data_IF_991819918108
#
_entry.id   IF_991819918108
#
_cell.length_a   1.000
_cell.length_b   1.000
_cell.length_c   1.000
_cell.angle_alpha   90.00
_cell.angle_beta   90.00
_cell.angle_gamma   90.00
#
_symmetry.space_group_name_H-M   'P 1'
#
loop_
_entity.id
_entity.type
_entity.pdbx_description
1 polymer ?
#
# COMPACT_ATOMS: atom_id res chain seq x y z
N UNK A 1 -79.82 -77.93 -39.45
CA UNK A 1 -80.57 -75.96 -38.93
C UNK A 1 -79.44 -75.58 -38.98
N UNK A 2 -79.15 -74.50 -39.02
CA UNK A 2 -78.43 -73.27 -38.05
C UNK A 2 -78.56 -72.63 -36.99
N UNK A 3 -78.30 -72.67 -36.13
CA UNK A 3 -78.56 -71.93 -34.70
C UNK A 3 -78.30 -70.72 -34.78
N UNK A 4 -78.96 -70.05 -34.67
CA UNK A 4 -78.55 -68.49 -34.72
C UNK A 4 -77.86 -68.01 -33.35
N UNK A 5 -76.76 -67.17 -33.42
CA UNK A 5 -75.82 -67.15 -32.62
C UNK A 5 -75.78 -66.00 -31.55
N UNK A 6 -77.07 -65.65 -31.83
CA UNK A 6 -78.04 -64.06 -30.35
C UNK A 6 -79.14 -63.94 -31.05
N UNK A 7 -80.06 -64.22 -30.04
CA UNK A 7 -81.78 -63.73 -30.21
C UNK A 7 -82.44 -62.90 -29.09
N UNK A 8 -83.22 -62.46 -29.30
CA UNK A 8 -84.04 -61.78 -28.09
C UNK A 8 -84.95 -62.29 -27.18
N UNK A 9 -85.27 -63.55 -27.44
CA UNK A 9 -85.88 -64.76 -26.73
C UNK A 9 -85.58 -66.24 -27.15
N UNK A 10 -85.99 -67.09 -25.87
CA UNK A 10 -85.88 -67.93 -26.09
C UNK A 10 -86.99 -68.65 -26.49
N UNK A 11 -88.09 -68.19 -26.82
CA UNK A 11 -89.69 -68.91 -27.43
C UNK A 11 -88.82 -69.10 -28.77
N UNK A 12 -88.22 -68.53 -29.39
CA UNK A 12 -87.94 -68.39 -31.39
C UNK A 12 -86.63 -69.42 -30.92
N UNK A 13 -86.09 -70.41 -29.95
CA UNK A 13 -85.68 -71.37 -30.08
C UNK A 13 -85.56 -72.58 -29.50
N UNK A 14 -85.84 -73.95 -29.98
CA UNK A 14 -86.62 -75.13 -29.85
C UNK A 14 -86.01 -75.86 -28.47
N UNK A 15 -87.28 -76.32 -27.55
CA UNK A 15 -87.15 -76.41 -26.01
C UNK A 15 -85.39 -77.14 -26.01
N UNK A 16 -85.19 -78.07 -27.02
CA UNK A 16 -83.81 -78.80 -26.95
C UNK A 16 -82.74 -78.22 -26.93
N UNK A 17 -82.54 -77.01 -27.46
CA UNK A 17 -81.16 -76.02 -27.81
C UNK A 17 -81.58 -75.10 -26.73
N UNK A 18 -82.46 -74.55 -25.93
CA UNK A 18 -82.41 -73.65 -24.83
C UNK A 18 -81.42 -73.89 -23.85
N UNK A 19 -81.11 -74.68 -23.18
CA UNK A 19 -79.97 -74.99 -22.75
C UNK A 19 -78.07 -74.91 -23.30
N UNK A 20 -78.41 -74.58 -24.43
CA UNK A 20 -77.23 -74.15 -25.16
C UNK A 20 -76.79 -72.53 -25.16
N UNK A 21 -77.82 -72.08 -24.67
CA UNK A 21 -77.87 -70.41 -24.66
C UNK A 21 -77.87 -69.83 -23.07
N UNK A 22 -76.78 -68.86 -23.52
CA UNK A 22 -76.45 -67.62 -21.82
C UNK A 22 -76.73 -66.12 -22.12
N UNK A 23 -77.69 -65.86 -21.28
CA UNK A 23 -77.71 -64.27 -21.11
C UNK A 23 -77.10 -63.77 -21.07
N UNK A 24 -76.60 -62.36 -22.07
CA UNK A 24 -75.74 -61.29 -22.07
C UNK A 24 -76.31 -60.03 -22.74
N UNK A 25 -76.11 -58.89 -21.56
CA UNK A 25 -76.96 -57.26 -21.64
C UNK A 25 -78.55 -57.55 -22.30
N UNK A 26 -78.97 -58.65 -21.32
CA UNK A 26 -80.84 -58.59 -22.23
C UNK A 26 -80.97 -59.62 -23.45
N UNK A 27 -80.16 -60.42 -24.07
CA UNK A 27 -80.22 -60.95 -25.21
C UNK A 27 -79.72 -62.07 -24.72
N UNK A 28 -80.32 -63.28 -25.72
CA UNK A 28 -79.44 -65.02 -24.96
C UNK A 28 -78.11 -65.11 -26.66
N UNK A 29 -77.71 -65.42 -26.11
CA UNK A 29 -76.01 -66.04 -26.56
C UNK A 29 -75.63 -67.42 -26.75
N UNK A 30 -75.83 -68.07 -27.81
CA UNK A 30 -75.00 -69.36 -28.19
C UNK A 30 -73.81 -69.43 -27.33
N UNK A 31 -73.67 -70.06 -25.92
CA UNK A 31 -72.47 -70.92 -25.40
C UNK A 31 -72.02 -71.30 -25.88
N UNK A 32 -70.55 -70.67 -26.46
CA UNK A 32 -69.97 -71.81 -27.31
C UNK A 32 -68.37 -71.69 -26.34
N UNK A 33 -67.75 -72.97 -26.32
CA UNK A 33 -66.92 -73.25 -25.66
C UNK A 33 -65.29 -72.93 -26.03
N UNK A 34 -65.14 -71.91 -24.72
CA UNK A 34 -64.00 -71.37 -26.05
C UNK A 34 -64.14 -69.46 -26.71
N UNK A 35 -65.44 -69.30 -26.25
CA UNK A 35 -65.68 -67.98 -27.16
C UNK A 35 -65.40 -66.51 -26.33
N UNK A 36 -64.76 -65.97 -26.68
CA UNK A 36 -64.28 -64.52 -26.27
C UNK A 36 -64.67 -63.47 -26.92
N UNK A 37 -65.28 -62.15 -26.24
CA UNK A 37 -65.86 -61.46 -27.05
C UNK A 37 -65.11 -61.07 -27.69
N UNK A 38 -65.11 -61.07 -29.41
CA UNK A 38 -63.95 -60.12 -30.22
C UNK A 38 -64.62 -58.63 -29.83
N UNK A 39 -65.57 -58.26 -29.95
CA UNK A 39 -65.35 -56.44 -29.54
C UNK A 39 -64.77 -55.82 -28.31
N UNK A 40 -65.10 -57.03 -27.45
CA UNK A 40 -64.08 -56.26 -25.93
C UNK A 40 -62.99 -56.59 -26.04
N UNK A 41 -62.03 -57.56 -26.70
CA UNK A 41 -60.94 -57.74 -27.33
C UNK A 41 -60.31 -56.64 -27.85
N UNK A 42 -61.28 -56.13 -29.24
CA UNK A 42 -60.18 -55.54 -29.96
C UNK A 42 -60.20 -53.87 -29.21
N UNK A 43 -61.82 -53.47 -28.38
CA UNK A 43 -61.33 -52.57 -28.12
C UNK A 43 -60.22 -52.38 -26.88
N UNK A 44 -59.88 -53.61 -26.37
CA UNK A 44 -58.84 -53.64 -25.20
C UNK A 44 -57.39 -53.77 -25.96
N UNK A 45 -57.49 -54.27 -27.04
CA UNK A 45 -56.21 -53.87 -28.13
C UNK A 45 -56.11 -52.78 -28.67
N UNK A 46 -57.29 -52.04 -28.67
CA UNK A 46 -57.50 -50.80 -29.41
C UNK A 46 -57.20 -50.02 -28.52
N UNK A 47 -57.35 -49.65 -26.77
CA UNK A 47 -56.88 -48.96 -25.96
C UNK A 47 -55.35 -49.09 -25.49
N UNK A 48 -55.05 -50.10 -25.67
CA UNK A 48 -53.41 -50.61 -25.31
C UNK A 48 -52.79 -49.76 -26.67
N UNK A 49 -53.24 -49.69 -27.76
CA UNK A 49 -52.43 -49.49 -28.78
C UNK A 49 -52.93 -47.79 -28.40
N UNK A 50 -53.06 -47.06 -28.21
CA UNK A 50 -53.64 -45.81 -27.82
C UNK A 50 -52.83 -45.33 -26.72
N UNK A 51 -52.85 -46.53 -25.58
CA UNK A 51 -51.78 -46.35 -24.46
C UNK A 51 -50.19 -45.92 -25.21
N UNK A 52 -50.09 -46.95 -25.74
CA UNK A 52 -48.69 -47.49 -26.25
C UNK A 52 -48.34 -46.32 -27.19
N UNK A 53 -49.12 -45.90 -27.92
CA UNK A 53 -48.91 -44.51 -28.79
C UNK A 53 -48.60 -43.05 -28.36
N UNK A 54 -49.70 -42.99 -27.31
CA UNK A 54 -49.18 -42.11 -26.31
C UNK A 54 -48.15 -41.84 -25.69
N UNK A 55 -47.87 -43.36 -24.66
CA UNK A 55 -46.45 -43.20 -24.17
C UNK A 55 -45.22 -42.99 -24.79
N UNK A 56 -45.39 -43.55 -26.42
CA UNK A 56 -44.40 -43.39 -26.91
C UNK A 56 -43.99 -41.56 -27.43
N UNK A 57 -44.93 -41.01 -28.14
CA UNK A 57 -45.43 -39.41 -28.12
C UNK A 57 -44.25 -38.83 -26.52
N UNK A 58 -44.71 -39.10 -25.83
CA UNK A 58 -44.40 -38.69 -24.65
C UNK A 58 -42.73 -38.63 -24.38
N UNK A 59 -42.29 -40.35 -24.46
CA UNK A 59 -41.25 -40.58 -24.31
C UNK A 59 -39.87 -39.71 -25.67
N UNK A 60 -40.71 -39.84 -26.55
CA UNK A 60 -40.41 -38.88 -27.35
C UNK A 60 -40.25 -37.31 -27.24
N UNK A 61 -41.30 -36.53 -26.42
CA UNK A 61 -40.90 -35.28 -26.14
C UNK A 61 -40.24 -35.32 -24.76
N UNK A 62 -39.83 -36.08 -24.14
CA UNK A 62 -39.20 -36.42 -23.07
C UNK A 62 -37.44 -36.67 -23.28
N UNK A 63 -37.47 -37.12 -24.35
CA UNK A 63 -36.04 -37.30 -25.65
C UNK A 63 -35.32 -36.41 -26.04
N UNK A 64 -36.68 -35.61 -26.77
CA UNK A 64 -36.42 -33.86 -26.97
C UNK A 64 -36.03 -32.85 -26.20
N UNK A 65 -36.49 -32.75 -25.17
CA UNK A 65 -36.15 -31.85 -23.97
C UNK A 65 -34.77 -32.06 -23.06
N UNK A 66 -34.17 -33.66 -23.25
CA UNK A 66 -33.12 -33.68 -22.59
C UNK A 66 -32.23 -34.02 -23.69
N UNK A 67 -32.50 -33.67 -24.90
CA UNK A 67 -31.08 -34.15 -25.63
C UNK A 67 -30.22 -33.39 -25.88
N UNK A 68 -28.79 -33.62 -25.61
CA UNK A 68 -27.86 -33.06 -24.91
C UNK A 68 -27.68 -32.84 -23.75
N UNK A 69 -28.29 -32.93 -22.72
CA UNK A 69 -28.41 -33.38 -21.33
C UNK A 69 -27.99 -34.72 -21.12
N UNK A 70 -26.51 -34.69 -20.58
CA UNK A 70 -26.26 -35.51 -19.90
C UNK A 70 -26.37 -36.10 -18.60
N UNK A 71 -26.91 -37.63 -17.66
CA UNK A 71 -27.66 -37.35 -16.79
C UNK A 71 -26.36 -37.62 -15.06
N UNK A 72 -25.06 -37.81 -15.31
CA UNK A 72 -23.91 -38.01 -15.02
C UNK A 72 -23.47 -36.62 -14.83
N UNK A 73 -23.37 -35.77 -15.65
CA UNK A 73 -23.19 -34.10 -15.95
C UNK A 73 -24.43 -33.54 -14.79
N UNK A 74 -25.43 -34.03 -14.83
CA UNK A 74 -26.32 -33.10 -14.33
C UNK A 74 -25.81 -33.60 -12.72
N UNK A 75 -26.00 -34.87 -12.41
CA UNK A 75 -25.70 -35.41 -10.81
C UNK A 75 -24.70 -34.42 -10.57
N UNK A 76 -23.15 -34.58 -11.36
CA UNK A 76 -21.83 -33.91 -10.55
C UNK A 76 -22.07 -32.57 -10.93
N UNK A 77 -22.93 -31.70 -11.32
CA UNK A 77 -23.61 -30.16 -10.91
C UNK A 77 -24.20 -29.80 -9.89
N UNK A 78 -25.29 -30.84 -9.85
CA UNK A 78 -26.28 -30.90 -8.54
C UNK A 78 -24.94 -31.03 -7.27
N UNK A 79 -24.20 -31.84 -7.43
CA UNK A 79 -23.15 -32.01 -6.27
C UNK A 79 -22.26 -30.95 -5.85
N UNK A 80 -21.81 -30.42 -6.90
CA UNK A 80 -20.95 -29.25 -6.97
C UNK A 80 -21.80 -28.32 -6.27
N UNK A 81 -22.88 -27.68 -6.75
CA UNK A 81 -24.19 -26.95 -5.95
C UNK A 81 -24.47 -27.44 -4.75
N UNK A 82 -24.62 -28.10 -4.48
CA UNK A 82 -24.58 -28.63 -3.48
C UNK A 82 -23.62 -28.27 -1.99
N UNK A 83 -22.43 -28.25 -2.53
CA UNK A 83 -20.99 -28.19 -1.78
C UNK A 83 -20.98 -26.53 -1.99
N UNK A 84 -21.35 -25.62 -3.05
CA UNK A 84 -21.34 -24.51 -2.90
C UNK A 84 -22.23 -23.68 -2.49
N UNK A 85 -22.01 -23.15 -1.44
CA UNK A 85 -23.01 -22.20 -0.37
C UNK A 85 -23.85 -21.22 -1.82
N UNK A 86 -22.69 -20.44 -2.61
CA UNK A 86 -23.13 -19.57 -3.74
C UNK A 86 -24.42 -20.28 -4.71
N UNK A 87 -23.73 -21.10 -4.69
CA UNK A 87 -24.23 -22.34 -5.90
C UNK A 87 -25.65 -22.54 -5.82
N UNK A 88 -26.02 -22.99 -3.99
CA UNK A 88 -27.51 -23.62 -3.73
C UNK A 88 -28.28 -22.22 -3.78
N UNK A 89 -27.67 -20.70 -3.36
CA UNK A 89 -28.42 -19.68 -3.35
C UNK A 89 -28.73 -19.41 -4.53
N UNK A 90 -28.29 -20.04 -5.59
CA UNK A 90 -28.11 -19.24 -6.66
C UNK A 90 -29.45 -20.63 -7.50
N UNK A 91 -29.65 -21.68 -7.14
CA UNK A 91 -30.39 -23.44 -7.27
C UNK A 91 -31.38 -22.79 -6.52
N UNK A 92 -31.61 -22.28 -5.64
CA UNK A 92 -32.55 -21.65 -4.48
C UNK A 92 -33.83 -20.55 -5.28
N UNK A 93 -32.70 -19.92 -6.44
CA UNK A 93 -33.48 -18.67 -7.09
C UNK A 93 -33.39 -17.61 -6.62
N UNK A 94 -32.45 -17.28 -5.17
CA UNK A 94 -31.69 -16.75 -4.42
C UNK A 94 -30.68 -15.61 -4.93
N UNK A 95 -30.49 -15.18 -6.40
CA UNK A 95 -29.62 -14.61 -6.89
C UNK A 95 -29.45 -13.60 -6.27
N UNK A 96 -30.03 -12.54 -5.78
CA UNK A 96 -29.95 -11.62 -5.46
C UNK A 96 -29.13 -11.62 -3.97
N UNK A 97 -29.11 -12.91 -3.14
CA UNK A 97 -28.53 -12.64 -1.66
C UNK A 97 -26.94 -12.88 -1.98
N UNK A 98 -26.54 -13.55 -3.53
CA UNK A 98 -25.38 -14.02 -3.33
C UNK A 98 -24.38 -12.80 -4.18
N UNK A 99 -25.45 -11.92 -5.22
CA UNK A 99 -25.26 -10.90 -5.60
C UNK A 99 -24.51 -9.83 -4.35
N UNK A 100 -25.29 -9.82 -3.43
CA UNK A 100 -25.23 -8.94 -2.45
C UNK A 100 -23.70 -9.57 -1.62
N UNK A 101 -23.80 -11.01 -1.00
CA UNK A 101 -22.59 -11.44 -0.33
C UNK A 101 -21.09 -11.28 -1.24
N UNK A 102 -21.11 -11.17 -2.22
CA UNK A 102 -20.26 -11.06 -3.60
C UNK A 102 -19.38 -9.50 -3.21
N UNK A 103 -20.24 -8.85 -3.61
CA UNK A 103 -20.53 -7.70 -3.13
C UNK A 103 -19.84 -6.95 -2.57
N UNK A 104 -20.11 -7.42 -1.00
CA UNK A 104 -19.78 -6.90 0.23
C UNK A 104 -18.66 -7.66 0.20
N UNK A 105 -18.14 -8.93 -0.08
CA UNK A 105 -16.85 -9.08 -0.27
C UNK A 105 -16.04 -8.73 -0.43
N UNK A 106 -16.85 -8.51 -1.98
CA UNK A 106 -15.70 -7.50 -2.73
C UNK A 106 -15.01 -6.21 -2.53
N UNK A 107 -16.40 -5.22 -1.63
CA UNK A 107 -16.00 -4.26 -1.13
C UNK A 107 -15.19 -3.98 0.00
N UNK A 108 -15.02 -5.24 0.99
CA UNK A 108 -14.10 -5.64 2.21
C UNK A 108 -12.82 -5.69 1.44
N UNK A 109 -12.88 -6.36 0.46
CA UNK A 109 -11.23 -6.96 0.31
C UNK A 109 -10.64 -5.64 -1.02
N UNK A 110 -11.56 -4.65 -1.47
CA UNK A 110 -10.95 -3.06 -1.62
C UNK A 110 -10.99 -2.49 -0.93
N UNK A 111 -11.67 -2.58 0.48
CA UNK A 111 -11.39 -1.29 1.60
C UNK A 111 -10.04 -2.30 1.71
N UNK A 112 -9.91 -3.24 2.15
CA UNK A 112 -8.64 -3.70 2.88
C UNK A 112 -7.30 -3.37 2.07
N UNK A 113 -7.75 -3.47 0.22
CA UNK A 113 -6.52 -2.85 -0.71
C UNK A 113 -6.21 -1.47 -0.14
N UNK A 114 -7.07 -0.89 -0.60
CA UNK A 114 -7.08 0.42 -0.36
C UNK A 114 -6.08 0.92 1.22
N UNK A 115 -7.11 0.38 2.24
CA UNK A 115 -6.41 1.00 3.59
C UNK A 115 -4.56 0.72 3.31
N UNK A 116 -3.98 -0.79 2.93
CA UNK A 116 -2.56 -1.35 2.78
C UNK A 116 -2.37 -0.73 1.51
N UNK A 117 -2.37 0.01 0.60
CA UNK A 117 -2.08 0.63 -0.25
C UNK A 117 -1.73 2.35 0.38
N UNK A 118 -2.32 2.64 1.27
CA UNK A 118 -2.69 4.06 1.80
C UNK A 118 -1.62 4.08 2.88
N UNK A 119 -1.57 3.24 3.78
CA UNK A 119 -0.60 2.61 4.49
C UNK A 119 0.71 2.55 3.55
N UNK A 120 0.95 2.20 2.56
CA UNK A 120 2.26 2.00 2.04
C UNK A 120 2.93 3.24 1.44
N UNK A 121 1.94 4.34 1.18
CA UNK A 121 2.04 5.70 0.43
C UNK A 121 2.51 6.51 1.40
N UNK A 122 1.75 6.27 3.20
CA UNK A 122 2.26 7.10 4.05
C UNK A 122 3.29 7.19 4.41
N UNK A 123 3.85 5.23 4.94
CA UNK A 123 5.52 5.54 5.00
C UNK A 123 6.37 5.97 3.89
N UNK A 124 5.81 5.80 2.67
CA UNK A 124 7.20 6.04 1.72
C UNK A 124 6.86 7.37 2.01
N UNK A 125 6.07 8.35 2.07
CA UNK A 125 6.24 10.27 2.30
C UNK A 125 6.51 10.14 3.46
N UNK A 126 6.43 9.47 4.74
CA UNK A 126 6.91 9.89 5.74
C UNK A 126 8.47 9.84 5.80
N UNK A 127 8.72 8.74 5.21
CA UNK A 127 10.64 8.27 4.30
C UNK A 127 11.04 9.55 4.01
N UNK A 128 10.14 9.30 2.82
CA UNK A 128 10.71 10.79 1.78
C UNK A 128 11.32 12.42 2.28
N UNK A 129 9.92 12.74 3.66
CA UNK A 129 10.13 13.67 4.31
C UNK A 129 11.46 13.63 4.92
N UNK A 130 12.07 12.81 5.85
CA UNK A 130 12.83 12.44 6.46
C UNK A 130 14.17 12.81 5.63
N UNK A 131 14.36 11.53 4.92
CA UNK A 131 15.45 12.17 3.80
C UNK A 131 15.73 13.48 3.11
N UNK A 132 14.87 13.68 2.73
CA UNK A 132 14.80 15.33 2.13
C UNK A 132 15.18 16.22 3.53
N UNK A 133 14.84 16.02 4.26
CA UNK A 133 15.45 16.80 5.76
C UNK A 133 17.04 16.46 6.08
N UNK A 134 17.43 14.96 6.09
CA UNK A 134 18.89 14.50 6.01
C UNK A 134 19.60 15.29 5.09
N UNK A 135 19.24 14.93 3.95
CA UNK A 135 20.11 15.33 2.72
C UNK A 135 20.21 17.20 2.87
N UNK A 136 19.36 18.28 3.12
CA UNK A 136 19.47 19.33 3.20
C UNK A 136 19.92 19.65 4.47
N UNK A 137 20.23 19.11 5.63
CA UNK A 137 21.21 18.90 6.70
C UNK A 137 22.32 18.85 6.44
N UNK A 138 22.41 17.52 5.51
CA UNK A 138 24.06 17.30 5.03
C UNK A 138 24.80 18.42 4.48
N UNK A 139 24.06 18.78 3.19
CA UNK A 139 24.79 19.78 2.09
C UNK A 139 24.75 21.02 3.36
N UNK A 140 23.72 21.66 4.09
CA UNK A 140 24.16 22.71 5.64
C UNK A 140 25.31 22.15 5.58
N UNK A 141 25.60 21.15 6.75
CA UNK A 141 26.89 21.03 7.52
C UNK A 141 28.28 21.09 6.33
N UNK A 142 27.77 20.55 4.97
CA UNK A 142 28.94 20.86 4.24
C UNK A 142 29.57 22.42 3.82
N UNK A 143 28.42 22.66 3.48
CA UNK A 143 28.45 23.94 3.80
C UNK A 143 29.12 25.25 4.83
N UNK A 144 28.85 24.54 6.04
CA UNK A 144 28.90 25.48 7.68
C UNK A 144 30.70 25.14 7.83
N UNK A 145 31.00 23.78 7.02
CA UNK A 145 32.53 23.32 7.22
C UNK A 145 33.78 24.06 6.25
N UNK A 146 32.92 24.21 5.03
CA UNK A 146 33.61 24.49 3.98
C UNK A 146 33.98 25.93 4.23
N UNK A 147 32.66 26.44 5.18
CA UNK A 147 32.87 28.12 5.63
C UNK A 147 33.81 28.22 7.25
N UNK A 148 34.36 27.28 7.17
CA UNK A 148 35.05 26.98 9.23
C UNK A 148 34.04 27.41 10.30
N UNK A 149 32.79 27.24 9.97
CA UNK A 149 32.03 27.35 10.91
C UNK A 149 32.16 25.88 12.65
N UNK A 150 31.96 26.61 13.37
CA UNK A 150 32.88 25.68 14.23
C UNK A 150 32.31 24.12 14.60
N UNK A 151 32.97 23.49 15.11
CA UNK A 151 32.34 21.91 14.68
C UNK A 151 30.75 22.26 15.73
N UNK A 152 30.96 22.30 16.94
CA UNK A 152 30.01 22.19 17.68
C UNK A 152 28.89 23.29 17.34
N UNK A 153 28.86 24.11 16.45
CA UNK A 153 27.42 25.25 15.94
C UNK A 153 26.98 24.50 14.65
N UNK A 154 27.61 23.44 14.01
CA UNK A 154 26.64 23.02 12.49
C UNK A 154 26.05 22.58 12.66
N UNK A 155 25.38 21.49 13.66
CA UNK A 155 24.40 20.67 14.21
C UNK A 155 22.91 21.92 14.36
N UNK A 156 23.40 23.10 15.10
CA UNK A 156 22.68 24.34 15.57
C UNK A 156 22.25 24.84 14.11
N UNK A 157 23.41 25.18 12.97
CA UNK A 157 23.09 25.66 12.01
C UNK A 157 22.18 25.11 10.53
N UNK A 158 22.14 23.82 11.20
CA UNK A 158 21.83 22.91 10.30
C UNK A 158 20.20 23.00 10.52
N UNK A 159 19.98 22.74 12.06
CA UNK A 159 18.71 23.09 12.43
C UNK A 159 17.77 24.54 12.33
N UNK A 160 18.40 25.09 11.82
CA UNK A 160 17.87 27.00 11.49
C UNK A 160 17.60 26.82 10.19
N UNK A 161 18.49 26.04 9.39
CA UNK A 161 18.23 25.60 7.70
C UNK A 161 16.91 24.87 7.70
N UNK A 162 16.47 23.98 8.56
CA UNK A 162 15.23 22.84 7.94
C UNK A 162 13.99 23.45 7.33
N UNK A 163 14.03 24.54 8.13
CA UNK A 163 12.28 25.30 7.36
C UNK A 163 12.73 26.40 6.22
N UNK A 164 13.85 26.84 6.24
CA UNK A 164 14.38 27.71 5.14
C UNK A 164 14.85 27.30 3.75
N UNK A 165 14.60 25.61 4.19
CA UNK A 165 15.52 24.90 2.50
C UNK A 165 14.50 23.83 2.35
N UNK A 166 13.83 23.62 0.77
CA UNK A 166 13.76 22.71 0.19
C UNK A 166 14.74 21.83 -0.53
N UNK A 167 14.27 20.70 -0.84
CA UNK A 167 15.10 19.98 -2.52
C UNK A 167 14.77 19.94 -3.40
N UNK A 168 15.10 20.46 -4.31
CA UNK A 168 14.86 20.88 -5.91
C UNK A 168 14.64 19.30 -6.43
N UNK A 169 14.15 19.45 -7.97
CA UNK A 169 14.26 17.85 -8.16
C UNK A 169 15.22 17.09 -8.92
N UNK A 170 16.50 17.75 -8.63
CA UNK A 170 17.73 17.55 -8.81
C UNK A 170 18.78 16.79 -7.76
N UNK A 171 17.92 17.56 -6.22
CA UNK A 171 18.52 16.76 -5.08
C UNK A 171 19.46 18.00 -4.51
N UNK A 172 19.53 19.03 -5.10
CA UNK A 172 20.09 20.17 -4.54
C UNK A 172 18.87 20.92 -3.41
N UNK A 173 19.73 21.24 -2.09
CA UNK A 173 18.88 21.95 -1.56
C UNK A 173 19.12 23.43 -1.88
N UNK A 174 17.89 24.31 -1.83
CA UNK A 174 17.48 25.09 -1.97
C UNK A 174 16.53 26.19 -1.24
N UNK A 175 17.00 27.46 -1.07
CA UNK A 175 16.27 28.28 0.08
C UNK A 175 14.88 29.13 -0.19
N UNK A 176 13.97 28.72 0.40
CA UNK A 176 12.63 28.75 0.77
C UNK A 176 12.34 30.07 1.36
N UNK A 177 11.34 30.63 0.85
CA UNK A 177 10.23 31.94 1.60
C UNK A 177 9.14 31.42 2.98
N UNK A 178 8.51 31.85 3.32
CA UNK A 178 7.53 31.61 4.40
C UNK A 178 6.32 30.85 3.67
N UNK A 179 6.49 31.19 2.35
CA UNK A 179 5.06 30.72 1.07
C UNK A 179 5.63 29.60 0.30
N UNK A 180 7.01 29.02 0.68
CA UNK A 180 7.65 27.89 0.12
C UNK A 180 8.04 28.42 -1.63
N UNK A 181 8.06 29.78 -2.14
CA UNK A 181 8.60 30.16 -3.08
C UNK A 181 10.34 30.03 -2.79
N UNK A 182 10.92 29.92 -4.15
CA UNK A 182 12.47 30.35 -4.06
C UNK A 182 12.78 31.14 -4.29
N UNK A 183 13.96 30.95 -3.03
CA UNK A 183 14.51 32.58 -2.76
C UNK A 183 15.95 32.73 -4.02
N UNK A 184 15.98 33.61 -4.60
CA UNK A 184 16.75 33.89 -5.35
C UNK A 184 18.25 34.64 -4.29
N UNK A 185 19.32 33.74 -4.73
CA UNK A 185 20.41 33.88 -4.50
C UNK A 185 21.40 35.29 -4.77
N UNK A 186 22.52 35.77 -4.32
CA UNK A 186 23.25 36.93 -4.84
C UNK A 186 23.38 36.95 -5.90
N UNK A 187 23.43 36.45 -7.28
CA UNK A 187 23.40 36.37 -8.58
C UNK A 187 22.27 37.33 -9.27
N UNK A 188 21.52 36.96 -8.14
CA UNK A 188 19.89 37.53 -9.15
C UNK A 188 19.41 36.87 -10.10
N UNK A 189 19.87 35.38 -10.25
CA UNK A 189 18.96 34.32 -11.27
C UNK A 189 19.51 33.28 -10.82
N UNK A 190 19.89 32.41 -9.90
CA UNK A 190 19.67 31.20 -9.23
C UNK A 190 19.54 31.11 -8.03
N UNK A 191 18.81 29.86 -7.21
CA UNK A 191 18.43 29.96 -6.14
C UNK A 191 19.39 29.88 -4.99
N UNK A 192 19.33 30.80 -3.86
CA UNK A 192 20.19 30.48 -3.22
C UNK A 192 20.38 29.13 -2.42
N UNK A 193 21.65 29.53 -2.43
CA UNK A 193 22.15 27.72 -2.09
C UNK A 193 22.83 27.90 -0.87
N UNK A 194 22.87 26.55 -0.31
CA UNK A 194 23.47 26.67 1.42
C UNK A 194 24.46 27.46 1.56
N UNK A 195 25.43 27.16 0.90
CA UNK A 195 26.69 28.23 0.71
C UNK A 195 26.37 29.75 0.93
N UNK A 196 25.78 30.27 0.01
CA UNK A 196 25.61 31.77 0.51
C UNK A 196 24.72 31.85 1.35
N UNK A 197 23.67 31.35 1.68
CA UNK A 197 22.88 31.30 3.07
C UNK A 197 23.56 31.66 4.22
N UNK A 198 24.57 30.02 4.55
CA UNK A 198 25.52 30.23 5.29
C UNK A 198 26.24 31.38 5.40
N UNK A 199 26.76 32.35 4.48
CA UNK A 199 28.06 33.27 4.81
C UNK A 199 27.04 34.76 4.78
N UNK A 200 25.69 34.84 4.76
CA UNK A 200 24.87 35.61 5.24
C UNK A 200 23.95 35.53 6.71
N UNK A 201 24.31 34.01 7.35
CA UNK A 201 24.36 33.60 8.65
C UNK A 201 25.41 34.09 9.64
N UNK A 202 26.94 33.96 8.64
CA UNK A 202 27.93 34.12 9.21
C UNK A 202 27.79 36.09 9.74
N UNK A 203 27.49 36.33 8.71
CA UNK A 203 27.52 37.98 8.59
C UNK A 203 26.46 38.13 10.17
N UNK A 204 25.35 37.73 10.32
CA UNK A 204 23.56 38.19 11.33
C UNK A 204 24.69 37.06 12.44
N UNK A 205 25.06 35.97 12.86
CA UNK A 205 25.51 35.38 13.89
C UNK A 205 26.83 35.08 13.88
N UNK A 206 27.66 35.94 14.09
CA UNK A 206 29.17 35.89 14.12
C UNK A 206 29.69 34.72 15.25
N UNK A 207 28.89 34.50 16.06
CA UNK A 207 29.27 33.58 17.10
C UNK A 207 29.51 32.03 16.94
N UNK A 208 28.77 31.57 15.65
CA UNK A 208 28.90 30.59 15.43
C UNK A 208 30.29 30.23 14.74
N UNK A 209 31.16 31.07 14.16
CA UNK A 209 32.42 31.02 13.72
C UNK A 209 33.68 31.67 14.80
N UNK A 210 34.83 30.83 15.21
CA UNK A 210 35.87 31.14 15.14
C UNK A 210 35.92 32.61 15.36
N UNK A 211 36.38 33.39 16.39
CA UNK A 211 36.18 34.70 16.55
C UNK A 211 38.17 34.95 16.00
N UNK A 212 37.70 36.12 15.37
CA UNK A 212 39.37 36.23 14.31
C UNK A 212 39.96 36.37 16.06
N UNK A 213 41.32 35.29 15.97
CA UNK A 213 41.95 36.12 16.91
C UNK A 213 43.18 37.14 16.29
N UNK A 214 42.36 38.18 16.80
CA UNK A 214 42.99 39.91 16.64
C UNK A 214 44.64 39.26 17.26
N UNK A 215 45.94 39.43 15.99
CA UNK A 215 47.07 39.20 17.24
C UNK A 215 47.09 40.25 18.13
N UNK A 216 46.86 39.71 19.26
CA UNK A 216 47.49 40.19 20.52
C UNK A 216 49.04 40.11 20.17
N UNK A 217 49.62 41.70 19.36
CA UNK A 217 51.76 41.44 19.21
C UNK A 217 51.85 41.23 20.74
N UNK A 218 52.64 40.23 20.55
CA UNK A 218 53.59 40.04 21.52
C UNK A 218 54.21 41.46 21.78
N UNK A 219 53.75 42.07 23.42
CA UNK A 219 53.77 43.15 24.26
C UNK A 219 55.23 42.50 23.95
N UNK A 220 56.36 43.22 23.65
CA UNK A 220 58.07 42.78 23.82
C UNK A 220 57.89 42.40 24.90
N UNK A 221 58.16 41.05 25.00
CA UNK A 221 58.56 39.98 26.40
C UNK A 221 60.30 40.83 26.39
N UNK A 222 60.73 41.46 26.49
CA UNK A 222 62.04 41.98 27.03
C UNK A 222 62.34 41.43 28.30
N UNK A 223 63.03 40.38 28.16
CA UNK A 223 63.81 39.52 28.87
C UNK A 223 64.31 39.96 30.70
N UNK A 224 63.88 39.13 31.36
CA UNK A 224 64.05 39.33 32.48
C UNK A 224 65.92 39.79 33.02
N UNK A 225 66.20 40.89 33.74
CA UNK A 225 67.17 41.07 34.38
C UNK A 225 67.84 41.98 34.01
N UNK A 226 67.77 42.90 33.57
CA UNK A 226 68.83 44.09 33.42
C UNK A 226 68.15 45.54 34.11
N UNK A 227 68.50 46.11 34.99
CA UNK A 227 68.03 47.35 35.43
C UNK A 227 68.52 48.36 33.88
N UNK A 228 67.63 49.12 33.31
CA UNK A 228 67.87 49.89 32.30
C UNK A 228 68.76 51.49 32.88
N UNK A 229 69.70 51.65 32.89
CA UNK A 229 70.66 52.48 33.08
C UNK A 229 71.02 53.55 32.58
N UNK A 230 70.63 53.51 30.95
CA UNK A 230 70.97 53.83 29.71
C UNK A 230 69.84 55.02 29.71
N UNK A 231 69.88 56.18 28.77
CA UNK A 231 69.17 57.38 28.14
C UNK A 231 69.12 56.66 26.65
N UNK A 232 68.42 57.08 26.52
CA UNK A 232 67.83 57.32 25.21
C UNK A 232 68.97 57.45 23.45
N UNK A 233 70.03 58.04 24.60
CA UNK A 233 71.16 58.65 23.14
C UNK A 233 72.22 57.79 23.53
N UNK A 234 72.40 56.59 24.60
CA UNK A 234 73.54 55.59 24.49
C UNK A 234 74.16 56.02 26.02
N UNK A 235 73.79 57.67 26.57
CA UNK A 235 74.64 57.46 27.71
C UNK A 235 74.03 56.89 29.11
N UNK A 236 75.05 56.89 29.98
CA UNK A 236 74.66 56.30 31.59
C UNK A 236 74.01 57.42 32.05
N UNK A 237 72.60 56.97 32.74
CA UNK A 237 72.07 57.77 33.39
C UNK A 237 72.41 57.93 35.14
N UNK A 238 73.18 58.91 35.47
CA UNK A 238 74.00 59.04 36.58
C UNK A 238 73.06 58.90 37.70
N UNK A 239 71.69 59.12 38.05
CA UNK A 239 71.05 59.03 38.91
C UNK A 239 70.46 57.61 39.14
N UNK A 240 70.20 56.71 38.12
CA UNK A 240 69.50 55.35 38.17
C UNK A 240 70.71 54.64 38.28
N UNK A 241 71.99 54.90 38.15
CA UNK A 241 73.37 54.21 38.53
C UNK A 241 73.63 54.60 40.02
N UNK A 242 73.52 55.62 40.72
CA UNK A 242 73.53 55.84 42.14
C UNK A 242 72.41 55.25 42.49
N UNK A 243 70.94 55.10 42.09
CA UNK A 243 70.05 54.06 43.09
C UNK A 243 70.07 52.82 42.73
N UNK A 244 70.77 51.87 41.88
CA UNK A 244 71.13 51.00 41.90
C UNK A 244 72.55 50.72 42.55
N UNK A 245 73.41 51.76 42.65
CA UNK A 245 74.86 51.40 43.52
C UNK A 245 74.18 50.97 44.94
N UNK A 246 72.88 51.70 45.41
CA UNK A 246 72.64 51.59 46.99
C UNK A 246 71.17 50.78 47.06
N UNK A 247 71.04 49.69 45.35
CA UNK A 247 69.97 48.42 45.49
C UNK A 247 71.31 47.27 45.60
N UNK A 248 72.18 47.54 44.53
CA UNK A 248 72.90 46.04 44.18
C UNK A 248 73.94 47.28 43.64
N UNK A 249 75.52 47.31 44.63
CA UNK A 249 76.70 47.78 44.60
C UNK A 249 77.30 46.52 43.53
N UNK A 250 77.11 45.72 43.62
CA UNK A 250 78.36 44.64 42.57
C UNK A 250 77.91 44.99 41.03
N UNK A 251 76.37 45.04 41.21
CA UNK A 251 75.12 45.23 39.81
C UNK A 251 75.90 46.46 39.18
N UNK A 252 75.77 47.37 40.16
CA UNK A 252 76.08 49.27 39.50
C UNK A 252 76.95 48.84 38.87
N UNK A 253 78.62 48.16 39.95
CA UNK A 253 79.80 48.10 39.42
C UNK A 253 80.25 47.60 38.25
N UNK A 254 79.59 46.05 37.98
CA UNK A 254 80.38 46.07 36.74
C UNK A 254 79.09 46.46 35.33
N UNK A 255 78.87 47.04 35.67
CA UNK A 255 77.21 48.08 34.58
C UNK A 255 78.18 49.31 33.93
N UNK A 256 78.69 49.92 35.66
CA UNK A 256 79.32 51.49 35.44
C UNK A 256 80.90 50.95 34.52
N UNK A 257 81.45 49.60 35.29
CA UNK A 257 82.58 49.44 34.38
C UNK A 257 82.46 49.20 32.73
N UNK A 258 81.45 48.49 32.23
CA UNK A 258 81.07 48.05 30.82
C UNK A 258 80.72 49.52 30.10
N UNK A 259 80.51 50.57 30.67
CA UNK A 259 80.10 51.96 30.20
C UNK A 259 81.74 52.76 30.65
N UNK A 260 82.73 52.49 31.13
CA UNK A 260 83.95 53.03 31.72
C UNK A 260 83.80 53.97 32.60
N UNK A 261 82.90 53.95 33.39
CA UNK A 261 82.67 54.81 34.54
C UNK A 261 83.28 54.04 35.49
N UNK A 262 84.27 54.37 36.33
CA UNK A 262 84.40 53.89 37.96
C UNK A 262 83.75 54.81 38.67
N UNK A 263 83.07 53.37 39.55
CA UNK A 263 82.39 53.79 40.54
C UNK A 263 83.31 53.52 41.96
#
# INVERSE_FOLDING_TARGET
MSLPFIVDSLDAIKEEHRALYVEENGKFRLDLEGYEDPKGLKSALQSERDAAKNAKLELQKLQKQFEGIDPEIVKKVFAQIDQDEEAKLIAEGKVNEVIQKRTEKMREEHEKLLKAEKERADKAEAYAQKFKQSVIQSQIVQAAIELEALPEATPDIAFLAQTKFALDENGKAVAVDENGDVVIGKDGQTPMTPKEWVESLREQKPYYWPKPNGMGAPGSNNSKGQPDILKADGSVNMTKLAQLRNENPQLAKELAAKHGIKL
#
